data_IF_538689635501
#
_entry.id   IF_538689635501
#
_cell.length_a   1.000
_cell.length_b   1.000
_cell.length_c   1.000
_cell.angle_alpha   90.00
_cell.angle_beta   90.00
_cell.angle_gamma   90.00
#
_symmetry.space_group_name_H-M   'P 1'
#
loop_
_entity.id
_entity.type
_entity.pdbx_description
1 polymer ?
#
# COMPACT_ATOMS: atom_id res chain seq x y z
N UNK A 1 -11.71 9.19 2.11
CA UNK A 1 -11.23 8.34 1.40
C UNK A 1 -9.93 9.14 0.95
N UNK A 2 -9.92 10.16 -0.06
CA UNK A 2 -8.62 10.89 -0.15
C UNK A 2 -7.41 11.35 1.05
N UNK A 3 -7.95 11.74 1.89
CA UNK A 3 -6.95 11.25 3.30
C UNK A 3 -6.29 10.13 3.52
N UNK A 4 -7.03 9.14 3.17
CA UNK A 4 -6.61 7.34 3.71
C UNK A 4 -5.65 6.95 2.97
N UNK A 5 -5.75 7.53 1.33
CA UNK A 5 -4.86 7.18 0.57
C UNK A 5 -3.57 7.68 0.54
N UNK A 6 -3.55 9.15 0.83
CA UNK A 6 -2.46 10.17 1.66
C UNK A 6 -2.31 9.48 1.98
N UNK A 7 -2.23 9.26 3.58
CA UNK A 7 -2.05 8.61 4.35
C UNK A 7 -1.20 7.36 4.46
N UNK A 8 -2.07 6.38 3.93
CA UNK A 8 -1.13 4.87 2.85
C UNK A 8 0.18 4.97 2.13
N UNK A 9 0.12 6.01 0.94
CA UNK A 9 1.13 6.30 0.33
C UNK A 9 2.65 7.12 1.33
N UNK A 10 2.16 7.90 2.18
CA UNK A 10 2.93 8.67 3.02
C UNK A 10 3.82 8.05 4.22
N UNK A 11 3.00 6.59 4.34
CA UNK A 11 3.28 5.99 5.24
C UNK A 11 4.63 4.74 4.03
N UNK A 12 4.59 4.61 2.82
CA UNK A 12 5.57 4.50 2.64
C UNK A 12 6.76 5.29 1.78
N UNK A 13 6.74 6.70 1.81
CA UNK A 13 8.02 7.29 1.55
C UNK A 13 8.42 7.56 3.44
N UNK A 14 7.81 7.48 4.40
CA UNK A 14 8.52 7.62 5.33
C UNK A 14 9.62 6.18 5.49
N UNK A 15 9.11 5.13 4.99
CA UNK A 15 9.81 3.83 5.27
C UNK A 15 10.68 4.00 3.90
N UNK A 16 10.99 4.27 3.24
CA UNK A 16 11.78 4.88 1.98
C UNK A 16 13.20 6.02 2.64
N UNK A 17 12.66 7.08 3.60
CA UNK A 17 13.33 7.60 4.31
C UNK A 17 14.15 6.39 5.41
N UNK A 18 13.58 6.24 6.24
CA UNK A 18 14.06 5.15 7.34
C UNK A 18 15.08 3.80 6.65
N UNK A 19 14.65 3.67 5.71
CA UNK A 19 15.60 2.50 4.73
C UNK A 19 17.10 2.87 4.17
N UNK A 20 17.08 4.58 3.99
CA UNK A 20 17.96 5.40 3.37
C UNK A 20 18.14 5.26 1.68
N UNK A 21 16.85 4.86 1.26
CA UNK A 21 17.08 4.92 -0.15
C UNK A 21 17.15 3.91 -1.42
N UNK A 22 18.05 2.73 -0.52
CA UNK A 22 18.46 1.60 -0.85
C UNK A 22 18.41 0.92 -2.05
N UNK A 23 18.31 -0.04 -2.26
CA UNK A 23 17.96 -1.34 -3.55
C UNK A 23 16.75 -2.30 -2.81
N UNK A 24 16.76 -2.22 -1.43
CA UNK A 24 16.06 -3.09 -1.14
C UNK A 24 14.33 -2.44 -0.93
N UNK A 25 14.30 -0.94 -1.38
CA UNK A 25 12.95 -0.04 -1.02
C UNK A 25 11.98 -0.90 -2.33
N UNK A 26 10.93 -1.55 -1.93
CA UNK A 26 10.10 -1.61 -2.94
C UNK A 26 9.36 -0.66 -3.65
N UNK A 27 9.80 -0.22 -4.82
CA UNK A 27 9.53 0.73 -5.19
C UNK A 27 8.23 0.48 -6.46
N UNK A 28 8.28 -0.80 -7.05
CA UNK A 28 7.48 -1.51 -7.72
C UNK A 28 6.04 -1.74 -7.17
N UNK A 29 6.52 -1.98 -5.80
CA UNK A 29 5.23 -2.32 -5.33
C UNK A 29 4.65 -1.10 -4.32
N UNK A 30 5.32 -0.45 -4.44
CA UNK A 30 4.60 1.18 -4.11
C UNK A 30 4.06 2.19 -5.48
N UNK A 31 4.75 1.36 -6.79
CA UNK A 31 4.01 1.78 -7.98
C UNK A 31 2.52 1.19 -7.53
N UNK A 32 2.63 -0.14 -7.81
CA UNK A 32 1.29 -1.24 -7.75
C UNK A 32 0.11 -0.32 -7.02
N UNK A 33 0.73 0.03 -5.43
CA UNK A 33 -0.30 0.27 -4.63
C UNK A 33 -0.78 1.29 -5.32
N UNK A 34 -0.13 2.74 -5.93
CA UNK A 34 -0.69 4.17 -6.19
C UNK A 34 -1.94 3.44 -7.64
N UNK A 35 -1.62 2.60 -8.60
CA UNK A 35 -2.10 2.23 -9.63
C UNK A 35 -3.46 1.55 -9.08
N UNK A 36 -2.99 0.74 -8.44
CA UNK A 36 -4.40 -0.12 -7.60
C UNK A 36 -5.47 0.94 -6.85
N UNK A 37 -4.73 2.17 -5.95
CA UNK A 37 -5.54 2.96 -5.44
C UNK A 37 -6.07 3.85 -6.45
N UNK A 38 -5.72 4.01 -7.69
CA UNK A 38 -6.61 4.72 -8.79
C UNK A 38 -7.35 4.14 -9.51
N UNK A 39 -7.08 2.70 -9.33
CA UNK A 39 -8.63 1.55 -10.36
C UNK A 39 -9.64 1.94 -9.06
N UNK A 40 -9.77 1.62 -7.66
CA UNK A 40 -10.55 1.40 -6.98
C UNK A 40 -11.13 2.70 -6.58
N UNK A 41 -10.57 4.34 -6.82
CA UNK A 41 -11.23 5.47 -6.93
C UNK A 41 -12.11 5.63 -7.86
N UNK A 42 -11.26 5.16 -9.49
CA UNK A 42 -12.28 5.16 -10.80
C UNK A 42 -13.66 4.19 -10.77
N UNK A 43 -13.54 2.73 -9.63
CA UNK A 43 -14.70 2.13 -9.56
C UNK A 43 -15.53 2.23 -8.57
N UNK A 44 -15.47 3.39 -7.42
CA UNK A 44 -15.81 4.01 -6.97
C UNK A 44 -16.39 5.19 -7.45
N UNK A 45 -15.83 5.87 -8.35
CA UNK A 45 -16.60 7.33 -9.37
C UNK A 45 -17.71 6.74 -10.20
N UNK A 46 -17.41 5.43 -10.88
CA UNK A 46 -18.33 4.79 -11.81
C UNK A 46 -19.26 4.10 -11.12
N UNK A 47 -19.25 3.69 -10.01
CA UNK A 47 -20.08 2.80 -9.78
C UNK A 47 -20.43 3.62 -8.34
N UNK A 48 -22.04 4.19 -8.11
CA UNK A 48 -22.29 5.24 -6.79
C UNK A 48 -22.82 4.26 -5.91
N UNK A 49 -22.94 3.09 -5.86
CA UNK A 49 -23.15 1.95 -4.92
C UNK A 49 -22.43 1.82 -3.55
N UNK A 50 -21.23 1.91 -4.26
CA UNK A 50 -19.80 1.60 -3.49
C UNK A 50 -20.11 2.43 -2.00
N UNK A 51 -19.63 2.06 -1.04
CA UNK A 51 -19.66 3.05 -0.15
C UNK A 51 -18.00 3.32 0.18
N UNK A 52 -17.92 4.90 0.08
CA UNK A 52 -16.49 4.83 0.43
C UNK A 52 -16.16 4.12 1.57
N UNK A 53 -16.33 3.53 2.96
CA UNK A 53 -15.80 2.47 3.57
C UNK A 53 -15.25 1.50 3.15
N UNK A 54 -16.39 0.76 2.08
CA UNK A 54 -16.10 -0.44 1.32
C UNK A 54 -14.81 -0.41 0.75
N UNK A 55 -14.35 0.43 0.14
CA UNK A 55 -13.14 1.03 -0.56
C UNK A 55 -11.82 1.47 -0.13
N UNK A 56 -12.21 2.36 1.43
CA UNK A 56 -10.97 1.87 1.63
C UNK A 56 -10.45 0.86 2.98
N UNK A 57 -11.50 -0.39 2.96
CA UNK A 57 -10.70 -1.46 3.89
C UNK A 57 -10.45 -2.25 2.37
N UNK A 58 -11.01 -2.27 0.98
CA UNK A 58 -10.54 -3.29 0.02
C UNK A 58 -9.25 -2.27 -0.20
N UNK A 59 -8.64 -1.04 -0.34
CA UNK A 59 -7.62 -0.38 0.00
C UNK A 59 -6.68 -0.77 0.93
N UNK A 60 -6.89 -0.91 2.64
CA UNK A 60 -6.05 -1.27 3.34
C UNK A 60 -6.09 -2.67 2.87
N UNK A 61 -6.50 -4.11 2.64
CA UNK A 61 -6.26 -5.08 2.12
C UNK A 61 -5.58 -5.35 1.15
N UNK A 62 -5.33 -4.59 0.25
CA UNK A 62 -4.28 -4.56 -0.71
C UNK A 62 -3.15 -3.92 -0.42
N UNK A 63 -2.87 -3.00 0.28
CA UNK A 63 -1.85 -2.31 1.11
C UNK A 63 -1.21 -3.60 1.66
N UNK A 64 -1.79 -4.30 2.48
CA UNK A 64 -1.99 -5.57 3.30
C UNK A 64 -0.94 -6.51 2.34
N UNK A 65 -1.74 -7.06 1.65
CA UNK A 65 -1.29 -8.15 0.44
C UNK A 65 -0.07 -7.34 -0.67
N UNK A 66 0.10 -6.52 -0.85
CA UNK A 66 1.61 -6.39 -1.50
C UNK A 66 2.39 -6.15 -0.62
N UNK A 67 2.19 -6.04 0.87
CA UNK A 67 3.61 -5.75 1.70
C UNK A 67 4.14 -7.04 2.06
N UNK A 68 3.37 -7.95 1.86
CA UNK A 68 3.56 -9.14 2.49
C UNK A 68 4.88 -9.64 1.47
N UNK A 69 5.04 -9.34 0.23
CA UNK A 69 6.36 -9.43 -0.84
C UNK A 69 7.13 -8.38 -0.86
N UNK A 70 7.26 -7.46 0.00
CA UNK A 70 8.80 -6.83 0.10
C UNK A 70 9.55 -7.77 0.80
N UNK A 71 10.62 -6.83 0.30
CA UNK A 71 11.77 -7.67 1.04
C UNK A 71 11.79 -6.92 2.85
N UNK A 72 11.91 -6.09 3.35
CA UNK A 72 11.53 -5.91 4.41
C UNK A 72 10.51 -6.69 5.58
N UNK A 73 9.90 -6.76 4.71
CA UNK A 73 8.58 -7.52 5.55
C UNK A 73 8.57 -9.12 5.63
N UNK A 74 9.72 -9.85 4.73
CA UNK A 74 9.98 -11.02 4.59
C UNK A 74 11.29 -10.94 5.70
N UNK A 75 12.29 -10.18 5.45
CA UNK A 75 13.69 -10.18 6.25
C UNK A 75 12.35 -9.54 7.97
N UNK A 76 11.86 -9.32 8.33
CA UNK A 76 11.08 -9.38 9.62
C UNK A 76 10.34 -10.79 9.82
N UNK A 77 9.75 -10.62 8.94
CA UNK A 77 9.22 -12.49 9.24
C UNK A 77 10.16 -13.89 9.67
N UNK A 78 11.54 -13.25 8.79
CA UNK A 78 12.45 -14.46 9.00
C UNK A 78 13.03 -14.28 10.14
N UNK A 79 13.28 -13.39 10.94
CA UNK A 79 13.75 -12.86 12.13
C UNK A 79 13.18 -13.17 13.22
N UNK A 80 11.24 -13.30 13.03
CA UNK A 80 10.61 -13.45 13.88
C UNK A 80 10.74 -15.17 14.31
N UNK A 81 10.71 -15.80 12.72
CA UNK A 81 10.67 -17.46 13.23
C UNK A 81 12.03 -17.79 13.29
N UNK A 82 13.12 -17.42 13.09
CA UNK A 82 14.53 -17.74 13.46
C UNK A 82 15.42 -18.08 11.99
#
# INVERSE_FOLDING_TARGET
MVGFVILMTAGFSFAEYAMGGGESFPYFQLGCLIIGGLIMISLKHKFQKIYAGEVAGAFALYTLYISLFTLPVMEAIKNWIG
#
